data_IF_934468947394
#
_entry.id   IF_934468947394
#
_cell.length_a   1.000
_cell.length_b   1.000
_cell.length_c   1.000
_cell.angle_alpha   90.00
_cell.angle_beta   90.00
_cell.angle_gamma   90.00
#
_symmetry.space_group_name_H-M   'P 1'
#
loop_
_entity.id
_entity.type
_entity.pdbx_description
1 polymer ?
#
# COMPACT_ATOMS: atom_id res chain seq x y z
N UNK A 1 17.39 -2.68 -13.11
CA UNK A 1 16.38 -3.03 -13.02
C UNK A 1 16.31 -2.86 -11.17
N UNK A 2 15.58 -2.08 -10.60
CA UNK A 2 15.84 -1.31 -9.73
C UNK A 2 15.69 -2.68 -8.51
N UNK A 3 17.13 -2.13 -7.33
CA UNK A 3 17.96 -3.32 -6.58
C UNK A 3 16.98 -3.60 -5.76
N UNK A 4 15.84 -2.86 -5.14
CA UNK A 4 14.78 -3.63 -4.16
C UNK A 4 13.65 -4.22 -4.75
N UNK A 5 13.56 -4.16 -6.41
CA UNK A 5 12.27 -4.73 -6.73
C UNK A 5 13.10 -6.59 -6.39
N UNK A 6 14.21 -6.95 -6.35
CA UNK A 6 14.89 -8.28 -6.88
C UNK A 6 13.88 -8.96 -4.84
N UNK A 7 14.52 -8.18 -4.53
CA UNK A 7 14.01 -8.41 -3.03
C UNK A 7 12.67 -8.42 -2.82
N UNK A 8 11.64 -7.83 -2.75
CA UNK A 8 10.02 -7.52 -3.02
C UNK A 8 9.94 -8.67 -3.51
N UNK A 9 9.97 -9.30 -4.87
CA UNK A 9 10.15 -10.67 -5.61
C UNK A 9 9.94 -11.94 -4.45
N UNK A 10 11.19 -11.92 -4.40
CA UNK A 10 11.43 -12.86 -3.10
C UNK A 10 10.96 -13.02 -1.82
N UNK A 11 10.66 -11.71 -1.28
CA UNK A 11 9.56 -11.93 -0.44
C UNK A 11 8.54 -12.39 0.03
N UNK A 12 8.27 -11.75 -1.12
CA UNK A 12 6.07 -12.31 -2.04
C UNK A 12 6.65 -13.34 -2.32
N UNK A 13 7.06 -14.18 -3.29
CA UNK A 13 7.35 -15.32 -3.11
C UNK A 13 7.44 -16.14 -1.93
N UNK A 14 8.13 -15.95 -1.15
CA UNK A 14 8.52 -16.73 0.24
C UNK A 14 7.05 -16.42 1.06
N UNK A 15 6.26 -15.54 0.79
CA UNK A 15 4.97 -15.30 1.93
C UNK A 15 4.05 -16.22 0.93
N UNK A 16 4.13 -16.71 -0.05
CA UNK A 16 3.21 -17.61 -1.12
C UNK A 16 3.73 -18.56 -0.76
N UNK A 17 4.75 -19.79 -0.14
CA UNK A 17 5.48 -20.60 -0.25
C UNK A 17 5.17 -21.31 1.11
N UNK A 18 4.92 -22.52 0.87
CA UNK A 18 4.60 -23.46 2.04
C UNK A 18 6.49 -24.23 2.38
N UNK A 19 6.26 -26.13 3.10
CA UNK A 19 7.48 -25.76 3.43
C UNK A 19 8.91 -25.87 3.20
N UNK A 20 8.99 -25.33 1.89
CA UNK A 20 10.30 -24.46 1.48
C UNK A 20 10.70 -23.31 2.19
N UNK A 21 9.83 -22.84 3.27
CA UNK A 21 9.79 -21.56 3.64
C UNK A 21 11.22 -21.14 4.08
N UNK A 22 11.98 -21.82 5.17
CA UNK A 22 13.45 -21.59 5.26
C UNK A 22 14.53 -20.93 4.45
N UNK A 23 15.05 -21.80 3.64
CA UNK A 23 15.45 -21.69 2.22
C UNK A 23 15.10 -20.36 1.38
N UNK A 24 13.57 -20.28 1.47
CA UNK A 24 13.10 -19.34 0.30
C UNK A 24 13.40 -17.96 1.37
N UNK A 25 13.11 -17.72 2.66
CA UNK A 25 13.28 -16.59 4.04
C UNK A 25 14.99 -15.90 3.56
N UNK A 26 15.94 -17.19 3.85
CA UNK A 26 17.34 -16.79 3.60
C UNK A 26 17.47 -16.20 2.35
N UNK A 27 17.40 -16.87 1.24
CA UNK A 27 17.06 -16.29 0.01
C UNK A 27 16.82 -14.42 -0.34
N UNK A 28 15.69 -14.70 0.20
CA UNK A 28 15.12 -12.98 0.39
C UNK A 28 15.92 -12.33 1.40
N UNK A 29 16.31 -12.71 2.66
CA UNK A 29 17.73 -11.98 3.11
C UNK A 29 19.05 -11.46 2.39
N UNK A 30 19.33 -12.83 1.30
CA UNK A 30 20.36 -12.31 1.08
C UNK A 30 19.91 -11.44 -0.43
N UNK A 31 18.65 -11.29 -0.93
CA UNK A 31 18.80 -10.29 -1.65
C UNK A 31 18.73 -8.70 -0.78
N UNK A 32 17.56 -8.61 0.22
CA UNK A 32 17.83 -7.74 0.98
C UNK A 32 19.26 -6.82 1.06
N UNK A 33 20.07 -8.05 1.59
CA UNK A 33 21.48 -7.11 1.69
C UNK A 33 22.38 -7.03 -0.06
N UNK A 34 21.89 -7.71 -1.06
CA UNK A 34 22.70 -6.73 -2.21
C UNK A 34 22.19 -5.91 -2.18
N UNK A 35 20.50 -6.04 -2.10
CA UNK A 35 20.22 -4.34 -2.59
C UNK A 35 20.52 -3.17 -1.98
N UNK A 36 21.08 -3.49 -0.27
CA UNK A 36 21.13 -2.61 0.10
C UNK A 36 20.05 -2.11 0.97
N UNK A 37 18.85 -3.34 0.96
CA UNK A 37 17.71 -2.39 1.88
C UNK A 37 17.87 -2.04 3.45
N UNK A 38 17.64 -1.11 3.73
CA UNK A 38 17.56 0.26 4.72
C UNK A 38 16.32 0.10 5.32
N UNK A 39 15.30 -0.04 4.84
CA UNK A 39 13.81 0.17 5.68
C UNK A 39 13.01 -0.62 4.72
N UNK A 40 11.97 -1.18 5.47
CA UNK A 40 10.87 -1.97 4.86
C UNK A 40 9.15 -1.44 4.83
N UNK A 41 8.62 -0.68 3.72
CA UNK A 41 7.07 -0.43 3.82
C UNK A 41 6.40 -1.51 3.74
N UNK A 42 5.68 -2.05 4.89
CA UNK A 42 4.41 -2.96 4.28
C UNK A 42 2.70 -2.69 3.98
N UNK A 43 2.31 -2.91 3.23
CA UNK A 43 1.40 -2.11 2.38
C UNK A 43 0.08 -3.12 2.18
N UNK A 44 -0.99 -3.44 1.93
CA UNK A 44 -1.84 -4.53 1.83
C UNK A 44 -1.85 -4.83 0.97
N UNK A 45 -1.50 -4.21 -0.54
CA UNK A 45 -1.53 -4.68 -1.89
C UNK A 45 -0.79 -3.73 -3.08
N UNK A 46 -0.70 -4.10 -4.20
CA UNK A 46 -0.29 -3.32 -5.09
C UNK A 46 -0.44 -2.07 -5.62
N UNK A 47 -1.70 -1.82 -5.04
CA UNK A 47 -2.49 -0.30 -5.48
C UNK A 47 -2.07 0.62 -4.27
N UNK A 48 -1.29 0.01 -3.40
CA UNK A 48 -1.01 1.05 -2.42
C UNK A 48 0.74 1.13 -2.64
N UNK A 49 1.46 0.29 -2.94
CA UNK A 49 2.64 0.20 -3.67
C UNK A 49 3.28 1.06 -4.61
N UNK A 50 1.91 1.10 -5.71
CA UNK A 50 2.52 1.87 -6.96
C UNK A 50 1.49 3.25 -6.36
N UNK A 51 0.88 3.63 -5.51
CA UNK A 51 0.46 5.03 -4.70
C UNK A 51 2.28 5.30 -4.38
N UNK A 52 2.54 5.05 -3.04
CA UNK A 52 3.84 5.08 -2.82
C UNK A 52 4.78 5.69 -3.74
N UNK A 53 5.34 4.61 -4.58
CA UNK A 53 6.55 4.76 -5.76
C UNK A 53 5.56 6.47 -6.45
N UNK A 54 5.01 6.40 -6.89
CA UNK A 54 4.29 7.34 -7.63
C UNK A 54 4.24 8.21 -7.04
N UNK A 55 4.17 8.57 -5.77
CA UNK A 55 4.25 9.51 -4.78
C UNK A 55 5.78 10.49 -4.78
N UNK A 56 6.04 9.15 -4.20
CA UNK A 56 7.71 9.66 -4.21
C UNK A 56 8.48 9.54 -5.46
N UNK A 57 8.62 9.56 -6.71
CA UNK A 57 8.84 9.82 -7.72
C UNK A 57 8.48 11.51 -8.30
N UNK A 58 7.01 11.91 -8.18
CA UNK A 58 5.95 13.12 -8.42
C UNK A 58 7.24 13.95 -7.13
N UNK A 59 7.59 13.22 -6.10
CA UNK A 59 8.56 14.80 -5.20
C UNK A 59 9.62 14.18 -5.66
N UNK A 60 9.97 14.15 -6.34
CA UNK A 60 11.97 13.66 -6.99
C UNK A 60 12.29 12.60 -6.28
N UNK A 61 11.77 11.80 -5.35
CA UNK A 61 12.20 10.95 -4.26
C UNK A 61 12.68 9.56 -5.40
N UNK A 62 13.62 8.55 -4.91
CA UNK A 62 14.62 7.46 -5.47
C UNK A 62 14.29 6.89 -4.13
N UNK A 63 13.18 5.84 -3.84
CA UNK A 63 12.81 4.85 -2.15
C UNK A 63 13.98 3.77 -2.93
N UNK A 64 14.49 3.61 -4.03
CA UNK A 64 15.22 2.52 -4.54
C UNK A 64 16.94 3.08 -3.68
N UNK A 65 17.26 4.13 -4.67
CA UNK A 65 18.30 4.65 -4.19
C UNK A 65 18.24 4.84 -2.60
N UNK A 66 17.30 5.36 -1.52
CA UNK A 66 17.13 5.26 -0.51
C UNK A 66 17.60 3.98 0.42
N UNK A 67 17.37 2.97 -0.22
CA UNK A 67 17.08 1.48 0.53
C UNK A 67 15.87 1.27 0.62
N UNK A 68 14.98 1.75 0.50
CA UNK A 68 13.48 2.07 0.78
C UNK A 68 12.93 0.57 0.09
N UNK A 69 12.43 -0.53 0.33
CA UNK A 69 11.35 -1.29 0.24
C UNK A 69 10.39 -1.49 0.54
N UNK A 70 9.50 -1.78 -0.35
CA UNK A 70 7.64 -1.41 -0.27
C UNK A 70 7.48 -2.99 -0.60
N UNK A 71 6.98 -3.82 0.77
CA UNK A 71 6.11 -5.23 0.29
C UNK A 71 4.83 -4.56 0.34
N UNK A 72 3.89 -5.40 -1.26
CA UNK A 72 2.76 -5.94 -0.61
C UNK A 72 2.50 -7.36 0.05
N UNK A 73 1.69 -7.23 1.20
CA UNK A 73 1.25 -8.11 1.79
C UNK A 73 0.41 -9.30 1.35
N UNK A 74 -0.02 -9.18 0.37
CA UNK A 74 -1.23 -10.39 -0.11
C UNK A 74 -2.72 -10.45 0.84
N UNK A 75 -2.55 -9.40 1.63
CA UNK A 75 -3.61 -8.80 2.76
C UNK A 75 -3.00 -9.17 3.89
N UNK A 76 -3.89 -8.50 5.26
CA UNK A 76 -3.40 -7.82 6.17
C UNK A 76 -3.28 -8.83 7.57
N UNK A 77 -3.86 -10.18 7.10
CA UNK A 77 -3.22 -11.05 7.98
C UNK A 77 -1.93 -12.04 7.55
N UNK A 78 -1.33 -11.34 6.64
CA UNK A 78 0.37 -11.58 6.12
C UNK A 78 1.22 -11.09 6.97
N UNK A 79 0.30 -9.78 7.76
CA UNK A 79 1.89 -8.95 8.30
C UNK A 79 2.71 -9.56 9.45
N UNK A 80 2.11 -10.45 10.10
CA UNK A 80 3.55 -11.42 11.20
C UNK A 80 4.52 -11.87 10.53
N UNK A 81 4.20 -12.51 9.20
CA UNK A 81 4.85 -13.25 8.70
C UNK A 81 6.20 -12.30 8.21
N UNK A 82 5.58 -11.45 7.62
CA UNK A 82 6.70 -10.09 6.60
C UNK A 82 7.43 -9.05 8.22
N UNK A 83 7.06 -9.26 9.47
CA UNK A 83 7.50 -8.70 10.24
C UNK A 83 8.51 -9.28 10.91
N UNK A 84 8.19 -10.73 10.91
CA UNK A 84 9.57 -12.29 11.35
C UNK A 84 10.67 -12.16 10.46
N UNK A 85 10.08 -11.86 9.01
CA UNK A 85 11.24 -11.80 7.86
C UNK A 85 12.53 -10.37 8.42
N UNK A 86 11.82 -9.02 8.28
CA UNK A 86 12.08 -7.58 8.17
C UNK A 86 12.51 -7.06 9.45
N UNK A 87 11.71 -7.50 10.84
CA UNK A 87 12.05 -7.14 11.82
C UNK A 87 13.63 -7.89 12.72
N UNK A 88 13.54 -7.63 13.94
CA UNK A 88 14.74 -7.77 15.06
C UNK A 88 15.41 -9.62 14.49
N UNK A 89 14.07 -10.49 14.39
CA UNK A 89 14.78 -11.72 14.24
C UNK A 89 14.92 -12.25 12.61
N UNK A 90 14.95 -11.35 12.16
CA UNK A 90 15.41 -11.48 10.99
C UNK A 90 16.14 -10.32 9.99
N UNK A 91 15.76 -9.38 9.19
CA UNK A 91 16.67 -8.47 8.38
C UNK A 91 17.49 -7.43 9.43
N UNK A 92 16.66 -7.24 10.62
CA UNK A 92 16.95 -6.06 11.70
C UNK A 92 16.92 -4.86 10.86
N UNK A 93 15.86 -4.55 10.27
CA UNK A 93 15.66 -2.85 9.35
C UNK A 93 14.46 -2.46 10.11
N UNK A 94 14.77 -1.30 10.18
CA UNK A 94 13.09 -0.34 10.45
C UNK A 94 11.78 -0.83 9.29
N UNK A 95 10.61 -1.06 9.98
CA UNK A 95 9.36 -1.26 9.63
C UNK A 95 8.36 0.07 9.49
N UNK A 96 8.04 0.42 8.44
CA UNK A 96 6.85 1.39 8.47
C UNK A 96 5.74 0.85 7.67
N UNK A 97 4.56 0.64 7.37
CA UNK A 97 3.11 0.43 6.85
C UNK A 97 2.18 1.27 6.85
N UNK A 98 1.21 0.80 5.79
CA UNK A 98 -0.05 1.25 5.42
C UNK A 98 -0.74 0.32 5.29
N UNK A 99 -1.95 0.65 5.97
CA UNK A 99 -2.94 -0.11 6.05
C UNK A 99 -4.58 0.59 5.66
N UNK A 100 -5.92 -0.24 5.45
CA UNK A 100 -7.17 0.51 5.15
C UNK A 100 -7.64 0.03 6.95
N UNK A 101 -8.68 1.44 7.11
CA UNK A 101 -9.55 0.93 8.83
C UNK A 101 -9.90 -0.11 9.03
N UNK A 102 -10.03 -0.49 8.29
CA UNK A 102 -10.96 -2.19 8.21
C UNK A 102 -10.19 -3.74 8.97
N UNK A 103 -8.52 -3.18 8.47
CA UNK A 103 -7.97 -3.55 8.78
C UNK A 103 -6.42 -3.75 9.57
N UNK A 104 -6.81 -2.41 10.64
CA UNK A 104 -6.16 -1.97 11.60
C UNK A 104 -6.13 -2.45 12.37
N UNK A 105 -7.15 -3.97 12.68
CA UNK A 105 -6.78 -4.59 14.11
C UNK A 105 -5.93 -5.60 14.23
N UNK A 106 -5.80 -5.92 12.96
CA UNK A 106 -4.52 -7.28 12.59
C UNK A 106 -3.32 -6.29 12.85
N UNK A 107 -2.60 -5.11 12.36
CA UNK A 107 -1.71 -4.52 13.01
C UNK A 107 -1.59 -4.43 14.20
N UNK A 108 -2.47 -3.97 14.87
CA UNK A 108 -2.07 -3.75 16.32
C UNK A 108 -1.87 -4.93 16.92
N UNK A 109 -2.68 -6.12 16.73
CA UNK A 109 -2.52 -7.28 17.52
C UNK A 109 -1.12 -7.84 17.39
N UNK A 110 -0.66 -7.53 15.98
CA UNK A 110 0.84 -8.13 15.90
C UNK A 110 2.10 -7.71 16.65
N UNK A 111 1.70 -5.77 15.97
CA UNK A 111 2.76 -5.14 17.04
C UNK A 111 2.74 -5.88 18.59
N UNK A 112 1.67 -5.61 19.20
CA UNK A 112 1.34 -6.00 20.34
C UNK A 112 2.16 -7.04 20.61
N UNK A 113 1.89 -8.19 20.12
CA UNK A 113 2.82 -9.19 19.94
C UNK A 113 4.19 -8.89 20.07
N UNK A 114 4.54 -8.00 19.02
CA UNK A 114 6.04 -8.12 19.08
C UNK A 114 6.90 -7.29 19.75
N UNK A 115 6.17 -6.79 20.88
CA UNK A 115 6.83 -6.55 22.60
C UNK A 115 6.28 -4.45 21.84
N UNK A 116 5.07 -3.74 21.07
CA UNK A 116 5.26 -2.14 21.42
C UNK A 116 4.39 -1.85 22.23
N UNK A 117 3.86 -2.61 22.80
CA UNK A 117 2.75 -2.54 24.40
C UNK A 117 1.63 -2.29 23.35
N UNK A 118 0.43 -1.87 24.33
CA UNK A 118 -0.59 -2.11 23.88
C UNK A 118 -1.68 -0.52 22.77
N UNK A 119 -1.81 -1.12 21.47
CA UNK A 119 -1.92 0.34 20.62
C UNK A 119 -3.61 0.20 20.36
N UNK A 120 -3.97 1.73 21.39
CA UNK A 120 -4.90 1.46 21.20
C UNK A 120 -5.90 2.96 20.18
N UNK A 121 -5.13 3.57 19.63
CA UNK A 121 -5.62 5.04 18.40
C UNK A 121 -4.70 4.71 17.38
N UNK A 122 -5.62 5.63 16.33
CA UNK A 122 -4.53 6.04 14.80
C UNK A 122 -2.95 6.17 15.66
N UNK A 123 -3.21 7.61 16.27
CA UNK A 123 -1.82 8.31 16.55
C UNK A 123 -1.19 7.20 17.19
N UNK A 124 -1.33 6.30 18.12
CA UNK A 124 -0.20 5.06 18.50
C UNK A 124 0.29 4.51 17.64
N UNK A 125 -0.62 4.21 16.48
CA UNK A 125 0.57 3.57 15.14
C UNK A 125 1.12 4.25 13.89
N UNK A 126 0.67 5.75 14.33
CA UNK A 126 1.83 6.58 13.34
C UNK A 126 2.75 6.57 14.31
N UNK A 127 2.78 6.91 15.44
CA UNK A 127 4.32 7.50 16.33
C UNK A 127 5.28 5.72 16.24
N UNK A 128 4.88 4.64 15.89
CA UNK A 128 5.22 3.47 15.48
C UNK A 128 5.68 3.02 14.22
N UNK A 129 5.37 4.04 13.23
CA UNK A 129 5.11 4.29 11.56
C UNK A 129 4.35 3.63 11.04
N UNK A 130 3.23 3.03 11.66
CA UNK A 130 2.19 2.63 10.75
C UNK A 130 0.80 3.66 10.48
N UNK A 131 0.52 3.68 9.43
CA UNK A 131 -0.46 4.71 8.98
C UNK A 131 -1.75 3.97 8.33
N UNK A 132 -2.74 4.59 8.87
CA UNK A 132 -4.19 3.86 8.65
C UNK A 132 -5.06 4.89 8.00
N UNK A 133 -5.74 4.19 6.32
CA UNK A 133 -6.76 5.19 5.91
C UNK A 133 -7.98 5.31 7.03
N UNK A 134 -8.96 6.60 6.55
CA UNK A 134 -9.86 6.38 6.76
C UNK A 134 -11.16 5.25 6.59
N UNK A 135 -10.88 4.73 5.43
CA UNK A 135 -11.42 3.68 4.77
C UNK A 135 -10.87 2.81 4.05
N UNK A 136 -10.05 3.38 3.00
CA UNK A 136 -8.93 2.33 2.53
C UNK A 136 -8.40 3.78 1.19
N UNK A 137 -7.30 3.29 0.43
CA UNK A 137 -6.71 3.95 -0.06
C UNK A 137 -7.75 4.67 -1.41
N UNK A 138 -8.27 4.10 -2.06
CA UNK A 138 -9.42 4.29 -3.07
C UNK A 138 -9.76 5.52 -2.47
N UNK A 139 -10.59 5.36 -1.90
CA UNK A 139 -11.21 6.64 -0.86
C UNK A 139 -10.41 7.76 -0.33
N UNK A 140 -9.21 7.65 0.19
CA UNK A 140 -8.37 8.33 0.34
C UNK A 140 -8.37 9.98 -0.86
N UNK A 141 -7.78 8.62 -1.88
CA UNK A 141 -7.10 9.56 -3.56
C UNK A 141 -8.75 9.98 -4.09
N UNK A 142 -9.81 9.58 -3.77
CA UNK A 142 -11.35 10.15 -4.59
C UNK A 142 -11.34 11.40 -3.57
N UNK A 143 -11.45 11.53 -2.09
CA UNK A 143 -11.60 12.72 -1.38
C UNK A 143 -10.31 13.73 -1.83
N UNK A 144 -9.50 13.17 -2.02
CA UNK A 144 -8.39 14.48 -2.17
C UNK A 144 -8.35 14.69 -3.67
N UNK A 145 -8.58 14.10 -4.99
CA UNK A 145 -9.04 14.47 -6.59
C UNK A 145 -10.45 15.18 -6.13
N UNK A 146 -11.27 14.95 -5.24
CA UNK A 146 -13.06 14.74 -5.63
C UNK A 146 -13.12 14.31 -6.90
N UNK A 147 -14.40 13.59 -7.23
CA UNK A 147 -15.06 12.61 -8.12
C UNK A 147 -15.04 13.08 -8.96
N UNK A 148 -15.41 14.23 -9.48
CA UNK A 148 -15.92 14.81 -10.67
C UNK A 148 -14.39 14.91 -11.03
N UNK A 149 -13.03 15.41 -10.61
CA UNK A 149 -11.54 14.87 -11.75
C UNK A 149 -11.32 13.43 -11.28
N UNK A 150 -11.72 12.13 -11.04
CA UNK A 150 -11.74 11.18 -11.15
C UNK A 150 -12.32 10.69 -12.33
N UNK A 151 -13.36 11.35 -12.29
CA UNK A 151 -14.31 10.76 -13.76
C UNK A 151 -13.40 11.11 -15.13
N UNK A 152 -12.88 12.80 -14.87
CA UNK A 152 -12.48 12.81 -15.61
C UNK A 152 -11.02 12.08 -16.09
N UNK A 153 -10.34 11.32 -15.04
CA UNK A 153 -8.84 10.63 -15.00
C UNK A 153 -9.54 9.21 -15.65
N UNK A 154 -10.81 8.71 -15.52
CA UNK A 154 -11.36 7.71 -16.30
C UNK A 154 -12.06 7.77 -17.78
N UNK A 155 -12.12 9.06 -17.90
CA UNK A 155 -12.17 9.58 -19.78
C UNK A 155 -10.93 9.12 -20.20
N UNK A 156 -10.14 9.81 -19.45
CA UNK A 156 -8.67 9.33 -20.07
C UNK A 156 -8.02 8.21 -20.18
N UNK A 157 -8.41 7.09 -19.33
CA UNK A 157 -7.88 6.22 -19.26
C UNK A 157 -9.02 5.19 -19.78
N UNK A 158 -9.84 5.91 -20.64
CA UNK A 158 -10.73 5.38 -21.32
C UNK A 158 -12.03 4.31 -21.58
N UNK A 159 -11.86 4.72 -19.73
CA UNK A 159 -12.88 3.72 -19.13
C UNK A 159 -14.22 4.42 -18.59
N UNK A 160 -14.60 5.76 -19.17
CA UNK A 160 -15.74 6.28 -18.99
C UNK A 160 -17.19 5.61 -19.26
N UNK A 161 -17.02 5.17 -20.67
CA UNK A 161 -17.84 4.28 -21.46
C UNK A 161 -18.57 3.21 -20.13
N UNK A 162 -17.27 2.32 -19.72
CA UNK A 162 -17.70 1.02 -18.83
C UNK A 162 -18.11 1.73 -17.52
N UNK A 163 -17.62 3.12 -17.02
CA UNK A 163 -18.21 3.46 -15.64
C UNK A 163 -19.94 3.83 -16.15
N UNK A 164 -20.00 4.67 -17.19
CA UNK A 164 -21.79 4.85 -17.28
C UNK A 164 -22.32 3.20 -17.17
N UNK A 165 -22.28 2.63 -18.11
CA UNK A 165 -22.49 1.18 -18.03
C UNK A 165 -22.92 1.06 -16.46
N UNK A 166 -21.69 0.81 -15.93
CA UNK A 166 -21.52 0.71 -14.28
C UNK A 166 -22.81 1.11 -13.37
N UNK A 167 -22.53 2.07 -13.86
CA UNK A 167 -23.84 3.16 -13.43
C UNK A 167 -25.14 3.11 -13.02
N UNK A 168 -25.77 1.94 -14.41
CA UNK A 168 -27.43 1.49 -14.53
C UNK A 168 -27.20 0.58 -13.49
N UNK A 169 -26.42 0.16 -12.68
CA UNK A 169 -26.71 -1.34 -12.39
C UNK A 169 -27.39 -1.48 -11.08
N UNK A 170 -28.54 -1.66 -11.12
CA UNK A 170 -29.17 -1.60 -9.73
C UNK A 170 -28.77 -1.42 -8.19
N UNK A 171 -27.67 -2.36 -7.87
CA UNK A 171 -26.66 -1.73 -6.81
C UNK A 171 -25.92 -0.66 -6.62
N UNK A 172 -25.94 0.08 -7.80
CA UNK A 172 -24.99 1.21 -7.83
C UNK A 172 -25.94 3.06 -8.05
N UNK A 173 -26.53 2.53 -9.13
CA UNK A 173 -27.97 3.43 -9.40
C UNK A 173 -28.12 4.30 -8.17
N UNK A 174 -28.34 3.79 -7.16
CA UNK A 174 -28.73 5.09 -6.14
C UNK A 174 -27.81 5.14 -4.68
N UNK A 175 -26.56 4.61 -5.33
CA UNK A 175 -25.38 5.13 -4.76
C UNK A 175 -24.65 7.08 -5.22
N UNK A 176 -24.07 7.50 -4.22
CA UNK A 176 -23.56 8.47 -4.41
C UNK A 176 -22.36 8.39 -5.08
N UNK A 177 -21.66 9.05 -6.13
CA UNK A 177 -21.10 9.14 -6.91
C UNK A 177 -19.39 8.40 -6.56
N UNK A 178 -18.92 9.52 -5.36
CA UNK A 178 -17.64 8.49 -4.36
C UNK A 178 -17.60 7.29 -4.20
N UNK A 179 -18.68 6.74 -3.83
CA UNK A 179 -18.99 5.52 -3.57
C UNK A 179 -19.07 4.47 -5.25
N UNK A 180 -19.43 5.07 -6.07
CA UNK A 180 -19.79 4.57 -7.41
C UNK A 180 -18.71 4.28 -7.87
N UNK A 181 -18.07 5.49 -8.14
CA UNK A 181 -16.08 5.21 -8.32
C UNK A 181 -15.32 4.37 -7.77
N UNK A 182 -15.77 4.17 -6.13
CA UNK A 182 -14.63 3.26 -5.34
C UNK A 182 -14.95 2.07 -5.23
N UNK A 183 -15.96 1.13 -5.84
CA UNK A 183 -16.40 0.39 -5.95
C UNK A 183 -16.39 0.19 -7.69
N UNK A 184 -16.27 0.55 -8.45
CA UNK A 184 -15.86 0.68 -10.15
C UNK A 184 -14.23 0.47 -9.86
N UNK A 185 -13.47 0.56 -9.24
CA UNK A 185 -12.08 0.97 -8.97
C UNK A 185 -11.76 -1.36 -8.99
N UNK A 186 -12.57 -1.80 -7.94
CA UNK A 186 -12.37 -3.08 -7.42
C UNK A 186 -13.32 -4.21 -8.38
N UNK A 187 -13.88 -3.68 -9.48
CA UNK A 187 -14.40 -4.56 -10.63
C UNK A 187 -13.72 -5.52 -11.60
N UNK A 188 -12.08 -5.15 -11.61
CA UNK A 188 -11.72 -6.18 -12.32
C UNK A 188 -9.98 -6.32 -11.22
N UNK A 189 -9.45 -7.29 -12.38
CA UNK A 189 -7.99 -7.09 -11.20
C UNK A 189 -6.83 -6.47 -12.14
N UNK A 190 -6.13 -5.61 -11.34
CA UNK A 190 -4.68 -4.84 -11.49
C UNK A 190 -5.63 -3.21 -11.98
N UNK A 191 -6.86 -3.35 -11.61
CA UNK A 191 -7.88 -1.84 -11.73
C UNK A 191 -7.06 -0.71 -10.56
N UNK A 192 -7.09 -1.63 -9.38
CA UNK A 192 -7.08 -0.49 -8.37
C UNK A 192 -5.47 0.19 -8.71
N UNK A 193 -4.84 -1.22 -8.57
CA UNK A 193 -3.27 -0.42 -9.38
C UNK A 193 -3.12 0.69 -10.52
N UNK A 194 -3.70 0.50 -11.46
CA UNK A 194 -3.67 1.00 -12.36
C UNK A 194 -4.24 3.25 -11.87
N UNK A 195 -5.43 2.71 -11.46
CA UNK A 195 -5.88 3.83 -10.94
C UNK A 195 -4.97 4.75 -10.19
N UNK A 196 -4.38 3.66 -8.77
CA UNK A 196 -3.69 4.50 -7.97
C UNK A 196 -2.86 5.15 -8.55
N UNK A 197 -1.54 4.79 -9.50
CA UNK A 197 -0.85 5.37 -10.13
C UNK A 197 -1.22 6.84 -10.78
N UNK A 198 -2.85 6.68 -11.61
CA UNK A 198 -3.25 7.51 -12.43
C UNK A 198 -3.71 8.79 -11.27
N UNK A 199 -4.45 8.22 -10.09
CA UNK A 199 -4.94 9.31 -9.39
C UNK A 199 -3.76 10.03 -8.92
N UNK A 200 -2.55 9.46 -8.48
CA UNK A 200 -1.11 10.39 -7.77
C UNK A 200 -0.50 10.86 -8.59
N UNK A 201 -0.90 10.80 -9.99
CA UNK A 201 -0.02 11.34 -11.34
C UNK A 201 -1.05 12.50 -11.07
N UNK A 202 -2.06 12.79 -11.04
CA UNK A 202 -3.05 13.99 -10.54
C UNK A 202 -3.36 14.73 -9.70
N UNK A 203 -2.88 14.14 -8.61
CA UNK A 203 -3.03 14.73 -7.29
C UNK A 203 -2.11 15.84 -7.07
N UNK A 204 -3.02 16.68 -6.60
CA UNK A 204 -2.11 18.24 -5.92
C UNK A 204 -1.33 17.59 -4.38
N UNK A 205 0.36 18.35 -5.13
CA UNK A 205 0.91 17.94 -3.63
C UNK A 205 0.63 18.61 -2.21
N UNK A 206 -0.14 19.70 -2.33
CA UNK A 206 -0.60 20.18 -1.13
C UNK A 206 -1.88 19.87 -0.62
N UNK A 207 -2.31 18.82 -1.70
CA UNK A 207 -3.94 17.93 -0.60
C UNK A 207 -3.48 16.01 -1.18
N UNK A 208 -2.04 15.30 -0.67
CA UNK A 208 -1.78 14.24 -0.56
C UNK A 208 -2.54 14.02 0.76
N UNK A 209 -3.43 12.75 0.82
CA UNK A 209 -3.77 12.09 2.26
C UNK A 209 -2.78 11.80 2.78
N UNK A 210 -3.14 12.38 4.49
CA UNK A 210 -2.28 12.02 5.65
C UNK A 210 -1.73 10.67 5.62
N UNK A 211 -2.46 9.99 5.78
CA UNK A 211 -1.25 8.32 5.63
C UNK A 211 -0.41 8.47 4.47
N UNK A 212 -0.53 8.67 3.32
CA UNK A 212 0.60 8.29 2.30
C UNK A 212 1.48 9.41 2.51
N UNK A 213 1.12 11.11 3.01
CA UNK A 213 2.30 12.03 3.54
C UNK A 213 3.13 11.73 4.78
N UNK A 214 2.47 11.19 5.62
CA UNK A 214 2.89 10.80 6.93
C UNK A 214 3.76 9.44 7.00
N UNK A 215 3.69 8.81 5.75
CA UNK A 215 3.92 7.45 5.47
C UNK A 215 5.57 7.68 4.64
N UNK A 216 5.58 8.58 4.14
CA UNK A 216 6.65 8.87 3.08
C UNK A 216 7.19 9.90 3.95
N UNK A 217 7.06 10.50 4.69
CA UNK A 217 7.77 11.51 5.92
C UNK A 217 8.26 10.98 6.65
N UNK A 218 8.10 9.72 7.14
CA UNK A 218 8.72 8.34 8.18
C UNK A 218 9.53 7.86 7.57
N UNK A 219 9.57 7.51 6.04
CA UNK A 219 10.81 6.73 5.65
C UNK A 219 11.73 7.39 4.24
#
# INVERSE_FOLDING_TARGET
>A
MKATTSFRRAAVAWAAGGEGGASAAEAARARAADAGVRRVVLVEGDSDLVALEALAERRGRSLDAEGVSILPLGGAMSIGRFLALCGPAGLDVPVAGLCDAGEAHYFRRVLERTGSGPQHTRADLERLGFFVCDADLEDELIRSLRAEAVVDILGEQGDLRSFRTFQKQPAQRERGLPRQLRRFMGTRSGRKALYARAFVEHLDLDRVPRPLDGLLAHV
#
